data_IF_320896677429
#
_entry.id   IF_320896677429
#
_cell.length_a   1.000
_cell.length_b   1.000
_cell.length_c   1.000
_cell.angle_alpha   90.00
_cell.angle_beta   90.00
_cell.angle_gamma   90.00
#
_symmetry.space_group_name_H-M   'P 1'
#
loop_
_entity.id
_entity.type
_entity.pdbx_description
1 polymer ?
#
# COMPACT_ATOMS: atom_id res chain seq x y z
N UNK A 1 -10.44 -50.39 24.32
CA UNK A 1 -10.07 -51.84 23.35
C UNK A 1 -10.42 -51.54 22.00
N UNK A 2 -9.63 -52.25 21.25
CA UNK A 2 -8.29 -53.04 21.70
C UNK A 2 -6.86 -52.68 20.45
N UNK A 3 -6.17 -52.71 20.37
CA UNK A 3 -4.62 -51.98 19.53
C UNK A 3 -4.61 -53.61 19.12
N UNK A 4 -4.37 -53.42 17.58
CA UNK A 4 -3.32 -54.92 17.27
C UNK A 4 -2.28 -53.67 16.05
N UNK A 5 -0.91 -54.26 16.60
CA UNK A 5 0.17 -53.70 16.13
C UNK A 5 0.65 -55.03 14.99
N UNK A 6 0.72 -54.57 13.78
CA UNK A 6 1.42 -55.35 13.16
C UNK A 6 2.72 -55.50 12.51
N UNK A 7 3.94 -55.56 12.39
CA UNK A 7 4.99 -55.44 12.10
C UNK A 7 5.44 -56.48 10.85
N UNK A 8 6.10 -55.34 9.69
CA UNK A 8 7.37 -55.94 8.84
C UNK A 8 7.02 -56.95 7.76
N UNK A 9 7.28 -56.86 6.61
CA UNK A 9 7.87 -57.69 5.83
C UNK A 9 8.49 -56.64 4.94
N UNK A 10 9.38 -55.93 4.74
CA UNK A 10 10.35 -55.35 3.82
C UNK A 10 10.73 -56.72 2.45
N UNK A 11 10.65 -56.16 1.58
CA UNK A 11 10.84 -57.10 -0.23
C UNK A 11 11.46 -55.94 -0.82
N UNK A 12 12.87 -56.15 -0.88
CA UNK A 12 13.76 -55.45 -1.82
C UNK A 12 13.17 -56.10 -3.44
N UNK A 13 12.92 -54.92 -3.99
CA UNK A 13 13.06 -55.10 -5.61
C UNK A 13 14.04 -54.51 -6.20
N UNK A 14 15.32 -55.07 -6.50
CA UNK A 14 16.45 -54.28 -7.39
C UNK A 14 15.49 -53.59 -8.75
N UNK A 15 16.00 -52.14 -8.94
CA UNK A 15 16.10 -51.80 -9.82
C UNK A 15 17.49 -51.86 -11.03
N UNK A 16 17.42 -51.46 -12.14
CA UNK A 16 18.44 -51.59 -12.95
C UNK A 16 19.35 -50.22 -13.06
N UNK A 17 20.88 -50.41 -13.27
CA UNK A 17 21.36 -49.37 -13.48
C UNK A 17 21.76 -49.10 -15.01
N UNK A 18 21.76 -47.66 -15.66
CA UNK A 18 22.50 -47.44 -16.83
C UNK A 18 22.32 -45.76 -16.71
N UNK A 19 23.86 -45.08 -17.27
CA UNK A 19 24.03 -44.04 -16.38
C UNK A 19 24.19 -42.30 -17.05
N UNK A 20 23.65 -41.49 -16.39
CA UNK A 20 23.60 -40.09 -17.42
C UNK A 20 24.18 -38.79 -16.35
N UNK A 21 25.04 -39.32 -15.46
CA UNK A 21 25.63 -38.29 -14.63
C UNK A 21 27.21 -37.93 -15.17
N UNK A 22 27.31 -37.08 -16.17
CA UNK A 22 28.17 -36.84 -16.64
C UNK A 22 27.82 -35.59 -18.03
N UNK A 23 26.95 -34.51 -17.72
CA UNK A 23 26.90 -33.26 -18.43
C UNK A 23 25.99 -32.75 -17.61
N UNK A 24 26.30 -31.76 -16.45
CA UNK A 24 25.61 -30.10 -16.53
C UNK A 24 26.41 -29.98 -15.36
N UNK A 25 27.55 -30.10 -14.61
CA UNK A 25 28.49 -29.29 -13.98
C UNK A 25 29.03 -28.46 -14.50
N UNK A 26 28.64 -27.12 -14.72
CA UNK A 26 29.63 -26.50 -15.58
C UNK A 26 28.98 -25.05 -15.90
N UNK A 27 27.52 -24.62 -15.46
CA UNK A 27 27.01 -23.44 -15.52
C UNK A 27 26.42 -22.40 -14.56
N UNK A 28 27.11 -23.30 -13.39
CA UNK A 28 26.61 -22.85 -12.25
C UNK A 28 27.59 -21.37 -11.40
N UNK A 29 28.60 -21.74 -11.60
CA UNK A 29 29.93 -20.43 -11.03
C UNK A 29 30.33 -19.72 -11.90
N UNK A 30 29.15 -18.69 -12.32
CA UNK A 30 29.31 -17.63 -13.02
C UNK A 30 28.32 -16.45 -13.07
N UNK A 31 27.49 -16.41 -11.80
CA UNK A 31 26.83 -15.45 -11.04
C UNK A 31 26.89 -14.56 -9.70
N UNK A 32 28.30 -15.63 -9.24
CA UNK A 32 28.24 -14.88 -7.80
C UNK A 32 29.78 -13.87 -7.77
N UNK A 33 29.24 -12.23 -8.36
CA UNK A 33 30.41 -11.51 -7.90
C UNK A 33 29.69 -10.43 -8.50
N UNK A 34 28.78 -9.83 -7.95
CA UNK A 34 28.19 -8.48 -8.20
C UNK A 34 27.99 -7.88 -6.52
N UNK A 35 29.11 -7.68 -5.92
CA UNK A 35 29.13 -7.02 -4.62
C UNK A 35 27.88 -6.20 -4.41
N UNK A 36 27.01 -6.37 -3.82
CA UNK A 36 26.39 -5.44 -2.88
C UNK A 36 26.88 -4.80 -2.28
N UNK A 37 27.32 -3.16 -2.81
CA UNK A 37 28.10 -2.96 -1.72
C UNK A 37 26.55 -1.81 -1.07
N UNK A 38 26.58 -2.46 0.08
CA UNK A 38 25.37 -1.80 1.09
C UNK A 38 26.16 -0.66 1.56
N UNK A 39 25.64 0.52 1.07
CA UNK A 39 25.87 1.75 1.94
C UNK A 39 25.69 1.72 3.62
N UNK A 40 26.83 2.36 4.11
CA UNK A 40 26.72 1.97 5.72
C UNK A 40 25.37 2.52 6.02
N UNK A 41 24.38 1.78 6.62
CA UNK A 41 23.52 2.23 7.54
C UNK A 41 23.67 3.29 8.35
N UNK A 42 22.84 4.54 7.63
CA UNK A 42 23.08 5.74 8.73
C UNK A 42 23.09 5.45 10.18
N UNK A 43 23.75 6.19 11.38
CA UNK A 43 23.71 5.94 12.47
C UNK A 43 22.96 6.76 12.98
N UNK A 44 21.06 6.03 13.19
CA UNK A 44 20.11 6.54 13.04
C UNK A 44 20.45 7.05 15.40
N UNK A 45 20.06 8.04 15.20
CA UNK A 45 20.90 9.10 16.54
C UNK A 45 19.92 8.22 17.31
N UNK A 46 20.54 8.44 18.94
CA UNK A 46 19.28 8.00 19.97
C UNK A 46 18.16 8.99 20.01
N UNK A 47 17.30 8.21 20.19
CA UNK A 47 15.50 9.25 19.82
C UNK A 47 15.42 10.12 20.80
N UNK A 48 16.03 11.19 20.69
CA UNK A 48 15.34 12.71 21.18
C UNK A 48 13.68 12.95 21.46
N UNK A 49 13.73 12.42 22.61
CA UNK A 49 11.85 12.43 22.11
C UNK A 49 12.01 14.61 22.58
N UNK A 50 10.55 14.80 22.14
CA UNK A 50 10.15 16.04 21.84
C UNK A 50 9.78 16.41 23.49
N UNK A 51 10.26 17.39 24.27
CA UNK A 51 9.85 18.29 25.29
C UNK A 51 8.23 18.25 25.13
N UNK A 52 7.63 18.47 24.15
CA UNK A 52 6.40 18.67 24.06
C UNK A 52 5.88 18.02 23.65
N UNK A 53 4.18 17.73 23.95
CA UNK A 53 3.85 16.89 23.14
C UNK A 53 2.01 18.04 23.25
N UNK A 54 1.39 18.18 21.78
CA UNK A 54 0.30 18.59 21.97
C UNK A 54 -0.81 18.38 22.76
N UNK A 55 -1.66 18.86 23.25
CA UNK A 55 -3.28 18.43 23.88
C UNK A 55 -3.91 17.55 22.93
N UNK A 56 -3.97 16.74 22.90
CA UNK A 56 -5.52 15.25 22.27
C UNK A 56 -6.55 16.22 21.69
N UNK A 57 -5.72 16.26 20.19
CA UNK A 57 -7.35 16.77 19.36
C UNK A 57 -6.53 18.00 18.98
N UNK A 58 -5.30 18.63 19.33
CA UNK A 58 -4.42 19.96 18.76
C UNK A 58 -5.13 20.04 17.35
N UNK A 59 -5.47 21.44 16.30
CA UNK A 59 -5.32 21.93 15.24
C UNK A 59 -4.41 22.52 14.22
N UNK A 60 -3.75 21.99 14.09
CA UNK A 60 -2.51 22.88 13.27
C UNK A 60 -2.91 22.65 11.96
N UNK A 61 -3.38 23.89 11.69
CA UNK A 61 -3.65 24.77 10.31
C UNK A 61 -2.52 25.32 9.51
N UNK A 62 -1.70 24.16 8.42
CA UNK A 62 -0.91 24.09 7.79
C UNK A 62 -1.31 24.94 6.49
N UNK A 63 -2.58 25.70 5.67
CA UNK A 63 -3.24 25.96 4.17
C UNK A 63 -2.71 27.07 4.11
N UNK A 64 -2.36 27.46 5.22
CA UNK A 64 -2.21 29.27 5.60
C UNK A 64 -0.94 29.45 5.75
N UNK A 65 0.04 28.75 6.16
CA UNK A 65 1.29 28.70 6.45
C UNK A 65 2.23 29.20 4.80
N UNK A 66 2.82 30.66 4.81
CA UNK A 66 3.97 30.83 3.78
C UNK A 66 4.57 29.95 3.90
N UNK A 67 4.65 29.15 2.67
CA UNK A 67 5.65 28.13 2.37
C UNK A 67 7.32 28.94 2.10
N UNK A 68 7.47 30.39 2.01
CA UNK A 68 8.58 30.85 1.32
C UNK A 68 9.58 30.67 2.84
N UNK A 69 10.82 30.77 2.33
CA UNK A 69 11.74 30.68 3.84
C UNK A 69 11.58 31.66 4.77
N UNK A 70 11.65 32.43 4.59
CA UNK A 70 11.73 33.87 5.23
C UNK A 70 11.00 34.24 6.26
N UNK A 71 9.46 34.10 5.80
CA UNK A 71 8.08 34.05 6.72
C UNK A 71 7.56 32.79 7.10
N UNK A 72 8.54 31.60 6.97
CA UNK A 72 8.36 29.91 7.25
C UNK A 72 9.00 29.84 8.85
N UNK A 73 9.93 30.88 8.74
CA UNK A 73 10.93 30.55 10.29
C UNK A 73 10.05 30.80 11.62
N UNK A 74 9.18 31.93 11.48
CA UNK A 74 7.90 32.12 12.63
C UNK A 74 7.33 31.26 12.95
N UNK A 75 6.71 30.06 11.98
CA UNK A 75 6.18 29.30 12.15
C UNK A 75 6.48 28.10 12.70
N UNK A 76 8.12 28.03 11.91
CA UNK A 76 8.63 26.77 12.49
C UNK A 76 9.02 26.48 14.24
N UNK A 77 9.22 28.40 14.71
CA UNK A 77 8.69 27.86 16.25
C UNK A 77 7.54 27.49 17.07
N UNK A 78 6.66 27.47 16.52
CA UNK A 78 5.31 26.56 16.63
C UNK A 78 5.63 25.38 17.59
N UNK A 79 5.01 25.23 18.53
CA UNK A 79 5.44 24.18 19.32
C UNK A 79 5.03 22.63 18.41
N UNK A 80 3.68 22.57 17.73
CA UNK A 80 3.06 21.97 16.91
C UNK A 80 3.92 21.46 15.89
N UNK A 81 4.12 22.53 14.87
CA UNK A 81 5.15 22.48 13.80
C UNK A 81 6.75 21.34 14.28
N UNK A 82 6.94 22.08 14.79
CA UNK A 82 8.07 21.51 16.06
C UNK A 82 7.94 19.75 16.34
N UNK A 83 6.56 19.54 16.89
CA UNK A 83 6.13 18.32 17.27
C UNK A 83 5.88 17.28 15.84
N UNK A 84 5.14 17.87 14.85
CA UNK A 84 4.71 17.09 13.49
C UNK A 84 6.35 17.04 12.94
N UNK A 85 7.66 17.65 12.57
CA UNK A 85 8.59 17.61 12.33
C UNK A 85 9.68 16.49 12.88
N UNK A 86 9.49 16.79 14.56
CA UNK A 86 10.78 15.56 15.36
C UNK A 86 9.81 14.54 15.26
N UNK A 87 8.32 13.92 15.25
CA UNK A 87 8.11 13.08 14.78
C UNK A 87 8.08 12.05 13.64
N UNK A 88 8.17 12.85 12.46
CA UNK A 88 8.55 12.64 11.65
C UNK A 88 10.03 12.04 11.48
N UNK A 89 11.14 13.01 11.86
CA UNK A 89 12.37 12.87 11.84
C UNK A 89 12.98 11.69 12.96
N UNK A 90 12.25 11.75 14.14
CA UNK A 90 13.12 11.00 15.00
C UNK A 90 12.39 9.64 15.28
N UNK A 91 11.10 9.23 14.51
CA UNK A 91 10.35 8.01 14.64
C UNK A 91 11.38 6.83 13.71
N UNK A 92 11.24 5.57 14.13
CA UNK A 92 12.02 4.40 13.43
C UNK A 92 11.17 3.67 12.82
N UNK A 93 9.81 3.27 13.39
CA UNK A 93 9.09 2.51 12.96
C UNK A 93 7.54 3.46 12.26
N UNK A 94 7.36 4.09 11.74
CA UNK A 94 6.63 4.56 11.12
C UNK A 94 6.03 3.74 10.48
N UNK A 95 4.28 4.29 10.38
CA UNK A 95 2.95 3.14 9.76
C UNK A 95 2.60 4.44 9.45
N UNK A 96 2.28 4.30 7.85
CA UNK A 96 1.94 5.47 7.36
C UNK A 96 0.31 4.59 6.46
N UNK A 97 -0.96 5.39 6.93
CA UNK A 97 -2.34 4.84 6.01
C UNK A 97 -2.98 5.84 5.47
N UNK A 98 -2.64 5.35 3.83
CA UNK A 98 -2.91 6.90 3.00
C UNK A 98 -4.42 6.48 2.06
N UNK A 99 -4.84 7.43 1.78
CA UNK A 99 -5.92 7.59 0.81
C UNK A 99 -5.75 8.54 -0.33
N UNK A 100 -6.67 8.81 -1.07
CA UNK A 100 -6.47 9.29 -2.51
C UNK A 100 -5.93 11.06 -1.98
N UNK A 101 -6.33 11.42 -1.27
CA UNK A 101 -5.55 12.79 -0.98
C UNK A 101 -3.70 12.88 -1.21
N UNK A 102 -3.21 11.71 -1.30
CA UNK A 102 -1.77 11.99 -1.33
C UNK A 102 -1.31 11.86 -2.90
N UNK A 103 -2.19 11.28 -3.57
CA UNK A 103 -2.28 10.92 -5.32
C UNK A 103 -2.98 12.36 -5.85
N UNK A 104 -3.72 13.56 -5.04
CA UNK A 104 -4.16 15.04 -6.04
C UNK A 104 -3.23 15.41 -6.25
N UNK A 105 -1.71 15.82 -5.39
CA UNK A 105 -1.01 16.60 -6.04
C UNK A 105 -0.08 16.39 -7.53
N UNK A 106 -0.66 14.75 -7.66
CA UNK A 106 0.02 13.88 -8.71
C UNK A 106 -1.01 14.34 -9.95
N UNK A 107 -2.05 15.02 -9.73
CA UNK A 107 -3.16 15.37 -11.09
C UNK A 107 -3.89 14.04 -11.04
N UNK A 108 -4.05 13.08 -10.31
CA UNK A 108 -5.11 12.14 -9.94
C UNK A 108 -5.87 12.57 -9.38
N UNK A 109 -7.22 13.10 -9.47
CA UNK A 109 -8.46 13.63 -8.68
C UNK A 109 -8.41 12.46 -7.57
N UNK A 110 -9.16 12.57 -6.78
CA UNK A 110 -9.78 11.75 -5.54
C UNK A 110 -10.93 11.33 -6.20
N UNK A 111 -11.76 10.49 -5.27
CA UNK A 111 -13.02 9.90 -5.91
C UNK A 111 -13.79 10.83 -5.70
N UNK A 112 -14.04 11.35 -4.35
CA UNK A 112 -15.10 11.83 -3.73
C UNK A 112 -15.22 13.50 -3.61
N UNK A 113 -14.38 14.53 -4.03
CA UNK A 113 -14.22 15.67 -3.96
C UNK A 113 -15.55 15.95 -5.75
N UNK A 114 -15.59 17.45 -5.01
CA UNK A 114 -16.32 18.49 -6.27
C UNK A 114 -15.54 18.33 -7.46
N UNK A 115 -14.11 18.19 -7.78
CA UNK A 115 -13.79 17.41 -8.76
C UNK A 115 -13.25 16.26 -9.19
N UNK A 116 -13.96 15.30 -8.47
CA UNK A 116 -13.16 14.21 -7.99
C UNK A 116 -13.84 13.34 -9.69
N UNK A 117 -13.44 12.01 -9.62
CA UNK A 117 -13.08 10.58 -11.03
C UNK A 117 -15.10 10.24 -11.29
N UNK A 118 -15.64 10.43 -9.94
CA UNK A 118 -17.40 10.21 -9.93
C UNK A 118 -17.99 11.54 -10.68
N UNK A 119 -17.69 12.58 -10.71
CA UNK A 119 -18.26 13.46 -11.10
C UNK A 119 -19.46 13.30 -12.35
N UNK A 120 -18.24 13.22 -13.27
CA UNK A 120 -18.40 12.71 -14.66
C UNK A 120 -19.51 11.71 -15.05
N UNK A 121 -19.65 10.40 -13.68
CA UNK A 121 -20.44 9.14 -14.06
C UNK A 121 -21.20 9.25 -13.22
N UNK A 122 -21.30 10.24 -12.42
CA UNK A 122 -23.15 10.51 -11.87
C UNK A 122 -24.01 10.65 -12.50
N UNK A 123 -24.09 9.83 -13.53
CA UNK A 123 -25.74 9.95 -14.68
C UNK A 123 -26.87 10.10 -13.94
N UNK A 124 -28.23 10.76 -14.27
CA UNK A 124 -29.15 10.41 -13.64
C UNK A 124 -30.31 9.24 -13.48
N UNK A 125 -29.19 8.42 -13.44
CA UNK A 125 -30.26 7.22 -13.45
C UNK A 125 -29.31 5.88 -12.40
N UNK A 126 -28.34 6.04 -12.15
CA UNK A 126 -27.68 5.42 -11.63
C UNK A 126 -27.34 6.05 -9.99
N UNK A 127 -27.30 5.51 -8.62
CA UNK A 127 -26.80 6.32 -7.85
C UNK A 127 -25.11 6.20 -7.20
N UNK A 128 -25.14 7.01 -6.73
CA UNK A 128 -23.57 7.67 -6.27
C UNK A 128 -22.47 6.31 -6.96
N UNK A 129 -21.40 7.20 -7.29
CA UNK A 129 -19.89 6.91 -7.98
C UNK A 129 -19.59 5.06 -6.65
N UNK A 130 -19.88 5.23 -6.06
CA UNK A 130 -19.83 4.18 -5.03
C UNK A 130 -20.38 2.39 -6.06
N UNK A 131 -21.48 2.87 -6.31
CA UNK A 131 -22.21 1.64 -7.48
C UNK A 131 -21.22 1.22 -8.91
N UNK A 132 -20.37 2.25 -9.23
CA UNK A 132 -19.53 1.54 -10.16
C UNK A 132 -18.28 0.69 -9.57
N UNK A 133 -18.23 0.84 -8.25
CA UNK A 133 -17.49 0.13 -7.53
C UNK A 133 -17.78 -1.03 -6.68
N UNK A 134 -19.35 -1.31 -6.92
CA UNK A 134 -19.95 -2.35 -5.97
C UNK A 134 -19.98 -3.63 -7.43
N UNK A 135 -19.40 -4.60 -6.77
CA UNK A 135 -19.56 -6.34 -7.21
C UNK A 135 -20.62 -6.32 -8.46
N UNK A 136 -21.66 -5.47 -7.85
CA UNK A 136 -22.84 -5.80 -8.94
C UNK A 136 -22.54 -5.06 -10.10
N UNK A 137 -21.49 -4.44 -10.41
CA UNK A 137 -21.49 -3.46 -12.01
C UNK A 137 -21.23 -4.60 -13.14
N UNK A 138 -20.93 -5.86 -12.50
CA UNK A 138 -21.08 -7.20 -13.40
C UNK A 138 -22.17 -7.56 -13.96
N UNK A 139 -23.29 -6.93 -13.36
CA UNK A 139 -24.54 -7.52 -13.74
C UNK A 139 -25.23 -7.11 -14.42
N UNK A 140 -24.41 -5.88 -15.40
CA UNK A 140 -25.24 -5.16 -16.53
C UNK A 140 -23.86 -4.78 -16.99
N UNK A 141 -24.78 -4.91 -18.54
CA UNK A 141 -23.57 -4.58 -19.28
C UNK A 141 -23.28 -3.26 -19.70
N UNK A 142 -24.25 -2.33 -19.26
CA UNK A 142 -24.09 -0.90 -19.19
C UNK A 142 -22.82 -0.15 -18.32
N UNK A 143 -23.47 -0.95 -16.62
CA UNK A 143 -22.33 -0.73 -15.66
C UNK A 143 -21.20 -1.16 -15.75
N UNK A 144 -20.82 -2.40 -16.79
CA UNK A 144 -19.78 -2.67 -16.85
C UNK A 144 -19.33 -1.65 -18.00
N UNK A 145 -19.65 -1.48 -18.69
CA UNK A 145 -18.83 -0.93 -20.03
C UNK A 145 -18.45 0.64 -19.29
N UNK A 146 -19.14 1.01 -18.42
CA UNK A 146 -18.70 2.05 -17.46
C UNK A 146 -17.63 1.76 -16.66
N UNK A 147 -17.55 1.06 -16.35
CA UNK A 147 -16.33 0.63 -14.89
C UNK A 147 -15.56 0.17 -15.84
N UNK A 148 -15.51 -0.42 -17.33
CA UNK A 148 -14.30 -0.68 -17.92
C UNK A 148 -13.45 0.42 -18.47
N UNK A 149 -14.69 1.83 -18.75
CA UNK A 149 -14.00 3.42 -19.09
C UNK A 149 -13.15 4.10 -17.87
N UNK A 150 -13.56 3.65 -16.84
CA UNK A 150 -12.79 4.34 -15.56
C UNK A 150 -11.58 3.59 -15.54
N UNK A 151 -11.45 2.41 -15.47
CA UNK A 151 -10.18 1.84 -15.51
C UNK A 151 -9.51 2.17 -16.49
N UNK A 152 -10.12 2.20 -17.66
CA UNK A 152 -8.90 2.73 -18.53
C UNK A 152 -8.26 4.04 -18.43
N UNK A 153 -9.33 5.01 -17.84
CA UNK A 153 -8.90 6.56 -17.57
C UNK A 153 -7.96 6.25 -16.53
N UNK A 154 -7.86 5.34 -15.46
CA UNK A 154 -7.12 5.29 -14.55
C UNK A 154 -5.81 4.51 -14.51
N UNK A 155 -5.85 3.84 -15.12
CA UNK A 155 -4.64 3.08 -16.14
C UNK A 155 -3.79 4.15 -16.61
N UNK A 156 -4.21 5.01 -17.42
CA UNK A 156 -3.57 6.21 -18.70
C UNK A 156 -3.00 7.22 -17.41
N UNK A 157 -3.70 7.51 -16.67
CA UNK A 157 -3.63 8.29 -15.19
C UNK A 157 -2.08 7.39 -14.79
N UNK A 158 -3.00 6.48 -14.13
CA UNK A 158 -1.46 5.58 -13.38
C UNK A 158 0.13 5.40 -14.21
N UNK A 159 0.10 6.00 -15.62
CA UNK A 159 1.05 5.80 -16.52
C UNK A 159 1.70 6.93 -16.64
N UNK A 160 1.17 8.18 -16.24
CA UNK A 160 1.08 9.32 -17.10
C UNK A 160 1.77 10.34 -16.17
N UNK A 161 0.94 9.90 -14.59
CA UNK A 161 1.29 10.86 -13.64
C UNK A 161 2.71 10.36 -12.35
N UNK A 162 3.45 11.16 -12.13
CA UNK A 162 4.61 11.05 -11.10
C UNK A 162 3.87 10.86 -9.77
N UNK A 163 4.78 10.21 -9.11
CA UNK A 163 4.96 10.32 -7.64
C UNK A 163 4.84 11.54 -6.94
N UNK A 164 3.77 12.01 -6.19
CA UNK A 164 3.69 13.31 -5.10
C UNK A 164 4.30 13.63 -4.72
N UNK A 165 4.62 15.17 -3.79
CA UNK A 165 6.03 15.54 -2.95
C UNK A 165 5.64 14.00 -1.58
N UNK A 166 4.43 13.67 -1.13
CA UNK A 166 4.06 13.42 -0.30
C UNK A 166 4.66 11.70 -0.10
N UNK A 167 4.34 11.06 -1.55
CA UNK A 167 5.12 9.49 -1.77
C UNK A 167 6.79 9.34 -1.49
N UNK A 168 7.46 10.75 -2.60
CA UNK A 168 8.58 10.83 -2.31
C UNK A 168 9.39 11.09 -1.18
N UNK A 169 8.64 12.22 0.16
CA UNK A 169 9.02 11.69 1.70
C UNK A 169 8.58 10.62 2.00
N UNK A 170 7.28 9.42 1.77
CA UNK A 170 7.90 8.61 2.11
C UNK A 170 8.78 7.45 2.02
N UNK A 171 8.81 7.56 0.48
CA UNK A 171 9.90 6.66 -0.15
C UNK A 171 11.58 6.98 0.89
N UNK A 172 11.81 8.41 0.79
CA UNK A 172 12.77 8.64 1.12
C UNK A 172 13.48 7.92 2.94
N UNK A 173 11.94 8.09 3.64
CA UNK A 173 11.77 7.40 5.48
C UNK A 173 11.73 5.63 4.94
N UNK A 174 11.07 5.35 3.92
CA UNK A 174 11.43 3.71 3.66
C UNK A 174 13.16 3.66 3.36
N UNK A 175 13.46 4.70 2.85
CA UNK A 175 14.92 4.41 2.36
C UNK A 175 16.03 4.49 3.68
N UNK A 176 15.95 5.12 4.35
CA UNK A 176 16.16 5.32 5.91
C UNK A 176 16.39 4.65 6.47
N UNK A 177 15.12 3.52 6.22
CA UNK A 177 15.11 2.10 6.98
C UNK A 177 13.81 2.62 8.28
N UNK A 178 13.22 3.44 7.90
CA UNK A 178 11.96 3.86 9.61
C UNK A 178 10.90 3.72 9.17
N UNK A 179 10.36 3.32 7.96
CA UNK A 179 9.26 3.08 7.73
C UNK A 179 8.99 1.66 8.02
N UNK A 180 7.80 1.32 8.88
CA UNK A 180 7.56 0.22 9.23
C UNK A 180 6.71 -0.43 7.99
N UNK A 181 5.73 0.10 7.21
CA UNK A 181 4.58 -0.27 6.17
C UNK A 181 3.74 1.30 5.86
N UNK A 182 3.94 1.08 4.67
CA UNK A 182 2.45 1.76 4.01
C UNK A 182 1.67 0.76 3.34
N UNK A 183 -0.02 1.17 4.17
CA UNK A 183 -1.02 0.72 4.13
C UNK A 183 -1.97 2.13 2.97
N UNK A 184 -1.91 1.56 1.80
CA UNK A 184 -2.74 2.21 0.98
C UNK A 184 -3.90 1.85 0.57
N UNK A 185 -4.72 2.69 0.98
CA UNK A 185 -6.39 3.05 -0.09
C UNK A 185 -6.19 2.71 -1.62
N UNK A 186 -5.23 3.07 -2.15
CA UNK A 186 -4.92 4.15 -3.14
C UNK A 186 -4.84 2.66 -4.53
N UNK A 187 -5.67 2.68 -5.95
CA UNK A 187 -5.70 1.78 -6.80
C UNK A 187 -4.47 1.97 -7.85
N UNK A 188 -4.38 3.64 -7.52
CA UNK A 188 -3.56 3.78 -8.87
C UNK A 188 -1.94 3.88 -8.90
N UNK A 189 -1.47 3.10 -8.05
CA UNK A 189 -0.07 2.01 -8.13
C UNK A 189 1.17 3.42 -8.07
N UNK A 190 0.89 5.05 -7.95
CA UNK A 190 2.24 5.79 -7.92
C UNK A 190 3.21 5.90 -6.60
N UNK A 191 2.40 5.07 -5.30
CA UNK A 191 3.26 4.28 -4.69
C UNK A 191 4.81 3.64 -4.77
N UNK A 192 4.02 2.62 -5.86
CA UNK A 192 5.04 1.41 -6.35
C UNK A 192 5.91 2.14 -7.67
N UNK A 193 5.73 3.11 -8.19
CA UNK A 193 6.50 3.66 -9.23
C UNK A 193 7.87 3.50 -7.93
N UNK A 194 7.84 4.13 -7.00
CA UNK A 194 9.19 4.26 -6.07
C UNK A 194 10.04 3.05 -5.41
N UNK A 195 11.36 2.98 -5.37
CA UNK A 195 12.13 1.87 -5.26
C UNK A 195 11.74 1.68 -3.72
N UNK A 196 11.85 1.87 -3.04
CA UNK A 196 11.95 1.67 -1.59
C UNK A 196 10.29 1.60 -1.20
N UNK A 197 9.41 1.95 -1.91
CA UNK A 197 7.94 1.81 -1.66
C UNK A 197 7.02 0.43 -2.48
N UNK A 198 8.65 -0.70 -2.65
CA UNK A 198 7.81 -1.41 -3.74
C UNK A 198 6.76 -2.34 -2.80
N UNK A 199 5.81 -3.22 -4.24
CA UNK A 199 4.99 -4.72 -3.08
C UNK A 199 5.27 -5.48 -3.81
N UNK A 200 4.46 -6.82 -3.55
CA UNK A 200 4.50 -7.87 -4.28
C UNK A 200 3.18 -8.57 -4.18
N UNK A 201 2.43 -8.80 -5.72
CA UNK A 201 1.29 -9.32 -5.88
C UNK A 201 1.31 -10.86 -6.39
N UNK A 202 0.81 -11.70 -5.79
CA UNK A 202 0.12 -11.69 -5.15
C UNK A 202 0.44 -11.94 -3.65
N UNK A 203 0.18 -11.19 -2.57
CA UNK A 203 0.74 -11.63 -1.13
C UNK A 203 1.25 -13.13 -0.76
N UNK A 204 2.08 -13.05 0.37
CA UNK A 204 2.23 -14.45 0.90
C UNK A 204 3.06 -14.62 2.03
N UNK A 205 2.82 -14.89 3.18
CA UNK A 205 3.53 -15.54 4.30
C UNK A 205 4.46 -15.37 4.41
N UNK A 206 5.72 -15.11 3.57
CA UNK A 206 6.80 -15.29 3.54
C UNK A 206 7.30 -13.89 3.98
N UNK A 207 8.11 -14.12 4.73
CA UNK A 207 8.91 -12.69 5.34
C UNK A 207 10.55 -12.33 4.93
N UNK A 208 10.49 -11.13 4.51
CA UNK A 208 10.56 -9.71 4.81
C UNK A 208 9.08 -9.13 4.00
N UNK A 209 7.55 -9.30 4.19
CA UNK A 209 6.65 -8.35 3.79
C UNK A 209 7.05 -7.14 3.11
N UNK A 210 6.38 -6.72 1.78
CA UNK A 210 6.83 -5.75 1.11
C UNK A 210 6.09 -4.65 1.94
N UNK A 211 6.88 -3.86 1.60
CA UNK A 211 6.94 -1.89 2.61
C UNK A 211 5.32 -2.10 1.83
N UNK A 212 4.78 -1.73 1.08
CA UNK A 212 3.27 -1.07 0.18
C UNK A 212 2.71 -2.01 0.49
N UNK A 213 1.42 -2.50 1.30
CA UNK A 213 0.39 -2.96 1.07
C UNK A 213 -1.33 -2.55 0.74
N UNK A 214 -1.69 -2.79 -0.90
CA UNK A 214 -2.25 -2.12 -1.09
C UNK A 214 -4.07 -2.95 -1.09
N UNK A 215 -4.35 -2.28 0.31
CA UNK A 215 -5.79 -2.68 1.10
C UNK A 215 -6.75 -2.72 -0.09
N UNK A 216 -6.77 -2.44 -1.46
CA UNK A 216 -8.01 -2.60 -2.07
C UNK A 216 -7.71 -2.92 -3.45
N UNK A 217 -6.41 -3.69 -3.57
CA UNK A 217 -5.55 -3.94 -4.86
C UNK A 217 -5.31 -2.76 -5.37
N UNK A 218 -5.04 -3.30 -6.62
CA UNK A 218 -4.04 -2.43 -7.93
C UNK A 218 -4.93 -2.26 -9.37
N UNK A 219 -3.96 -0.97 -9.73
CA UNK A 219 -5.03 -0.98 -11.57
C UNK A 219 -4.21 -1.31 -12.58
N UNK A 220 -2.87 -2.43 -11.94
CA UNK A 220 -2.00 -2.71 -12.86
C UNK A 220 -1.89 -4.23 -13.16
N UNK A 221 -2.98 -4.68 -12.16
CA UNK A 221 -2.96 -6.58 -12.22
C UNK A 221 -3.96 -6.75 -12.66
N UNK A 222 -4.26 -7.99 -13.50
CA UNK A 222 -5.37 -8.86 -13.45
C UNK A 222 -5.78 -9.61 -12.70
N UNK A 223 -7.17 -10.14 -12.51
CA UNK A 223 -7.24 -11.57 -11.32
C UNK A 223 -8.02 -12.23 -12.42
N UNK A 224 -8.19 -13.69 -12.22
CA UNK A 224 -9.10 -14.60 -12.49
C UNK A 224 -9.92 -14.72 -11.09
N UNK A 225 -11.69 -14.52 -11.89
CA UNK A 225 -12.74 -14.54 -10.79
C UNK A 225 -12.44 -15.76 -10.15
N UNK A 226 -11.62 -17.22 -10.89
CA UNK A 226 -12.23 -18.82 -10.75
C UNK A 226 -10.78 -19.33 -10.15
N UNK A 227 -9.69 -19.34 -10.59
CA UNK A 227 -8.50 -19.71 -10.39
C UNK A 227 -7.72 -19.19 -9.85
N UNK A 228 -7.92 -17.45 -9.84
CA UNK A 228 -6.83 -16.38 -8.69
C UNK A 228 -5.68 -16.51 -9.43
N UNK A 229 -5.68 -17.04 -10.84
CA UNK A 229 -4.14 -16.57 -11.46
C UNK A 229 -4.22 -14.87 -11.51
N UNK A 230 -3.28 -14.07 -11.23
CA UNK A 230 -2.59 -12.95 -11.61
C UNK A 230 -1.78 -13.04 -12.57
N UNK A 231 -1.79 -11.66 -13.57
CA UNK A 231 -1.37 -11.38 -14.64
C UNK A 231 -1.01 -9.85 -15.00
N UNK A 232 -0.13 -8.99 -15.19
CA UNK A 232 -0.01 -7.82 -15.41
C UNK A 232 -1.10 -7.49 -16.56
N UNK A 233 -1.67 -6.14 -16.00
CA UNK A 233 -2.48 -5.37 -17.20
C UNK A 233 -1.61 -4.76 -18.28
N UNK A 234 -1.75 -5.21 -18.96
CA UNK A 234 -0.69 -4.59 -20.29
C UNK A 234 -1.26 -3.55 -21.75
N UNK A 235 -0.41 -3.01 -21.91
CA UNK A 235 -1.67 -1.48 -23.19
C UNK A 235 -2.46 -2.56 -23.96
N UNK A 236 -2.54 -4.17 -24.69
CA UNK A 236 -3.26 -4.75 -25.43
C UNK A 236 -4.60 -4.50 -24.81
N UNK A 237 -5.08 -4.35 -23.65
CA UNK A 237 -6.06 -4.61 -23.26
C UNK A 237 -6.87 -3.08 -23.37
N UNK A 238 -6.50 -2.18 -23.88
CA UNK A 238 -6.91 -0.80 -24.14
C UNK A 238 -6.98 -0.46 -25.60
N UNK A 239 -7.07 -1.26 -27.06
CA UNK A 239 -7.19 -1.16 -27.86
C UNK A 239 -8.88 -1.30 -27.90
N UNK A 240 -9.21 0.09 -28.66
CA UNK A 240 -10.70 0.49 -28.75
C UNK A 240 -11.86 -0.76 -28.77
N UNK A 241 -11.77 -1.69 -29.84
CA UNK A 241 -12.45 -2.92 -29.68
C UNK A 241 -12.10 -3.96 -28.35
N UNK A 242 -11.74 -4.00 -27.85
CA UNK A 242 -10.87 -4.67 -27.12
C UNK A 242 -11.79 -4.77 -25.59
N UNK A 243 -12.23 -6.02 -25.12
CA UNK A 243 -12.75 -5.74 -23.41
C UNK A 243 -11.87 -6.40 -22.55
N UNK A 244 -12.13 -5.52 -21.39
CA UNK A 244 -11.12 -5.41 -20.29
C UNK A 244 -11.12 -6.75 -20.22
N UNK A 245 -12.69 -7.13 -19.64
CA UNK A 245 -13.00 -8.73 -19.19
C UNK A 245 -12.64 -9.46 -20.22
N UNK A 246 -12.12 -10.81 -19.64
CA UNK A 246 -11.68 -11.46 -21.28
C UNK A 246 -11.86 -12.80 -20.05
N UNK A 247 -12.42 -14.07 -20.78
CA UNK A 247 -12.08 -15.46 -20.16
C UNK A 247 -10.53 -15.63 -19.93
N UNK A 248 -10.47 -16.53 -18.54
CA UNK A 248 -9.09 -16.64 -18.40
C UNK A 248 -8.17 -17.82 -19.00
N UNK A 249 -6.77 -17.64 -19.21
CA UNK A 249 -6.14 -18.54 -20.19
C UNK A 249 -5.97 -19.50 -19.66
N UNK A 250 -5.29 -19.52 -18.55
CA UNK A 250 -5.57 -20.49 -17.62
C UNK A 250 -6.42 -21.14 -17.39
N UNK A 251 -7.77 -21.04 -17.09
CA UNK A 251 -8.90 -21.96 -17.14
C UNK A 251 -8.97 -22.70 -18.43
N UNK A 252 -8.92 -22.05 -20.01
CA UNK A 252 -8.83 -22.54 -20.84
C UNK A 252 -7.89 -23.81 -21.62
N UNK A 253 -6.95 -23.46 -20.88
CA UNK A 253 -5.49 -24.31 -20.73
C UNK A 253 -5.73 -25.78 -19.61
N UNK A 254 -6.47 -25.21 -18.78
CA UNK A 254 -6.75 -26.37 -17.66
C UNK A 254 -7.99 -26.91 -18.35
N UNK A 255 -9.07 -26.62 -18.72
CA UNK A 255 -9.71 -27.35 -19.26
C UNK A 255 -9.77 -28.23 -20.55
N UNK A 256 -8.76 -27.85 -21.15
CA UNK A 256 -8.00 -28.37 -22.30
C UNK A 256 -7.57 -30.20 -22.09
N UNK A 257 -6.53 -29.98 -20.86
CA UNK A 257 -5.98 -30.73 -20.43
C UNK A 257 -6.87 -31.61 -19.69
N UNK A 258 -7.52 -31.45 -19.30
CA UNK A 258 -9.24 -32.01 -18.28
C UNK A 258 -9.53 -32.73 -19.90
N UNK A 259 -9.64 -32.14 -20.98
CA UNK A 259 -10.51 -32.75 -21.87
C UNK A 259 -10.12 -34.34 -22.61
N UNK A 260 -8.61 -33.75 -22.99
CA UNK A 260 -7.48 -34.90 -23.33
C UNK A 260 -7.64 -35.68 -22.29
N UNK A 261 -7.68 -35.80 -21.02
CA UNK A 261 -7.52 -36.72 -20.08
C UNK A 261 -9.05 -37.45 -19.17
N UNK A 262 -10.02 -37.54 -20.50
CA UNK A 262 -11.24 -37.92 -20.81
C UNK A 262 -12.05 -37.60 -19.37
N UNK A 263 -11.64 -36.29 -18.85
CA UNK A 263 -12.47 -35.22 -17.66
C UNK A 263 -13.84 -34.69 -17.82
N UNK A 264 -14.21 -34.36 -17.47
CA UNK A 264 -15.31 -33.46 -17.50
C UNK A 264 -14.70 -32.02 -17.47
N UNK A 265 -15.34 -30.92 -18.57
CA UNK A 265 -14.57 -29.73 -18.45
C UNK A 265 -15.25 -28.93 -17.17
N UNK A 266 -14.86 -27.72 -17.21
CA UNK A 266 -15.79 -27.14 -15.75
C UNK A 266 -15.66 -25.63 -16.30
N UNK A 267 -16.36 -24.41 -15.78
CA UNK A 267 -16.76 -23.38 -16.21
C UNK A 267 -15.13 -22.51 -16.05
N UNK A 268 -15.07 -21.72 -17.47
CA UNK A 268 -14.31 -21.21 -17.10
C UNK A 268 -14.14 -20.03 -15.85
N UNK A 269 -13.27 -19.05 -15.53
CA UNK A 269 -13.03 -18.19 -15.14
C UNK A 269 -12.76 -16.95 -15.87
N UNK A 270 -13.48 -15.47 -15.65
CA UNK A 270 -12.71 -14.86 -16.35
C UNK A 270 -11.33 -13.48 -15.41
N UNK A 271 -10.62 -12.96 -16.38
CA UNK A 271 -9.66 -12.17 -15.86
C UNK A 271 -10.37 -10.51 -16.01
N UNK A 272 -10.25 -10.20 -14.49
CA UNK A 272 -10.68 -9.07 -14.73
C UNK A 272 -9.66 -7.68 -14.00
N UNK A 273 -9.29 -6.47 -13.57
CA UNK A 273 -8.98 -5.46 -12.96
C UNK A 273 -8.83 -6.10 -11.49
N UNK A 274 -7.67 -6.29 -10.91
CA UNK A 274 -7.17 -6.63 -9.16
C UNK A 274 -7.32 -5.78 -8.58
N UNK A 275 -8.82 -5.00 -8.78
CA UNK A 275 -9.39 -4.17 -7.25
C UNK A 275 -10.29 -5.03 -6.46
N UNK A 276 -10.63 -4.32 -5.51
CA UNK A 276 -11.34 -4.99 -4.52
C UNK A 276 -12.45 -4.06 -4.46
N UNK A 277 -13.68 -4.58 -5.21
CA UNK A 277 -15.02 -3.97 -4.98
C UNK A 277 -15.65 -4.20 -3.78
N UNK A 278 -16.54 -2.91 -3.64
CA UNK A 278 -17.93 -3.22 -2.09
C UNK A 278 -18.97 -4.56 -2.90
N UNK A 279 -18.83 -4.98 -1.61
CA UNK A 279 -19.69 -6.89 -1.27
C UNK A 279 -18.71 -7.81 -2.21
N UNK A 280 -17.59 -7.08 -2.54
CA UNK A 280 -16.89 -9.01 -2.47
C UNK A 280 -15.69 -8.95 -1.39
N UNK A 281 -15.29 -10.54 -1.60
CA UNK A 281 -14.44 -11.20 -0.72
C UNK A 281 -12.96 -10.43 -1.37
N UNK A 282 -12.23 -10.08 -0.08
CA UNK A 282 -10.87 -9.73 -0.54
C UNK A 282 -9.76 -10.84 -0.48
N UNK A 283 -9.13 -10.72 -1.60
CA UNK A 283 -8.25 -11.94 -2.30
C UNK A 283 -7.30 -12.22 -1.30
N UNK A 284 -6.88 -11.06 -0.66
CA UNK A 284 -5.06 -11.30 -0.16
C UNK A 284 -6.26 -10.84 1.72
N UNK A 285 -7.22 -11.19 2.10
CA UNK A 285 -7.47 -10.51 3.14
C UNK A 285 -7.08 -10.71 4.35
N UNK A 286 -6.88 -12.17 4.20
CA UNK A 286 -6.16 -12.85 5.49
C UNK A 286 -4.82 -12.48 5.50
N UNK A 287 -4.03 -12.87 4.29
CA UNK A 287 -2.53 -12.15 4.39
C UNK A 287 -1.98 -10.67 5.34
N UNK A 288 -3.22 -10.15 4.68
CA UNK A 288 -3.15 -8.42 4.98
C UNK A 288 -3.43 -8.69 6.72
N UNK A 289 -4.50 -9.32 6.73
CA UNK A 289 -4.67 -9.70 8.61
C UNK A 289 -3.25 -10.34 9.11
N UNK A 290 -2.71 -10.70 8.62
CA UNK A 290 -1.78 -11.21 9.27
C UNK A 290 -0.11 -10.45 9.60
N UNK A 291 -0.09 -9.86 8.34
CA UNK A 291 1.02 -8.58 7.88
C UNK A 291 0.19 -7.61 9.16
N UNK A 292 -0.40 -7.27 9.39
CA UNK A 292 -1.17 -6.24 10.17
C UNK A 292 -1.16 -6.79 11.80
N UNK A 293 -0.96 -7.99 12.20
CA UNK A 293 -0.79 -8.39 13.32
C UNK A 293 0.77 -8.53 13.95
N UNK A 294 1.52 -8.98 12.38
CA UNK A 294 2.62 -8.95 12.66
C UNK A 294 3.40 -7.58 12.92
N UNK A 295 2.88 -6.52 12.34
CA UNK A 295 2.97 -4.81 12.39
C UNK A 295 2.90 -4.28 13.66
N UNK A 296 1.44 -4.86 14.25
CA UNK A 296 1.11 -4.54 15.36
C UNK A 296 2.06 -5.13 16.63
N UNK A 297 2.42 -6.21 16.44
CA UNK A 297 3.49 -6.83 17.42
C UNK A 297 4.79 -6.12 17.46
N UNK A 298 5.45 -5.46 16.23
CA UNK A 298 6.62 -4.89 16.56
C UNK A 298 6.51 -3.42 17.25
N UNK A 299 5.61 -3.44 17.50
CA UNK A 299 4.93 -1.86 18.52
C UNK A 299 5.57 -0.94 18.17
N UNK A 300 5.29 0.01 16.62
CA UNK A 300 5.37 0.90 16.26
C UNK A 300 5.85 2.33 16.67
N UNK A 301 6.22 3.20 16.87
CA UNK A 301 6.49 4.73 17.32
C UNK A 301 5.73 5.93 16.59
N UNK A 302 5.50 5.55 15.71
CA UNK A 302 4.60 6.94 15.14
C UNK A 302 3.48 6.17 13.83
N UNK A 303 2.31 6.75 13.59
CA UNK A 303 1.07 6.07 13.46
C UNK A 303 0.57 7.45 12.27
N UNK A 304 1.11 7.47 10.54
CA UNK A 304 0.36 8.70 9.75
C UNK A 304 -0.75 8.80 8.91
N UNK A 305 -2.03 9.17 9.73
CA UNK A 305 -3.44 9.06 8.57
C UNK A 305 -3.52 9.90 7.87
N UNK A 306 -3.37 9.85 6.39
CA UNK A 306 -2.92 11.00 5.30
C UNK A 306 -3.99 10.37 4.22
N UNK A 307 -4.84 12.14 4.07
CA UNK A 307 -5.64 11.97 2.91
C UNK A 307 -6.46 11.23 2.62
N UNK A 308 -7.53 10.71 3.61
CA UNK A 308 -8.05 10.10 3.85
C UNK A 308 -9.31 10.05 4.15
N UNK A 309 -10.29 9.90 3.82
CA UNK A 309 -11.98 10.26 5.15
C UNK A 309 -12.02 8.99 5.74
N UNK A 310 -11.28 7.87 5.85
CA UNK A 310 -11.48 6.80 6.53
C UNK A 310 -12.83 6.14 6.81
N UNK A 311 -13.85 6.43 5.64
CA UNK A 311 -15.30 5.60 5.42
C UNK A 311 -15.05 4.36 4.95
N UNK A 312 -13.70 3.50 4.67
CA UNK A 312 -13.85 2.50 4.68
C UNK A 312 -13.83 1.35 6.08
N UNK A 313 -14.89 0.26 6.62
CA UNK A 313 -14.84 0.08 7.90
C UNK A 313 -13.31 -0.87 8.32
N UNK A 314 -13.02 -1.60 7.67
CA UNK A 314 -11.56 -2.13 7.41
C UNK A 314 -10.84 -1.17 7.67
N UNK A 315 -10.06 -0.50 7.32
CA UNK A 315 -9.47 0.80 7.34
C UNK A 315 -9.38 1.47 8.72
N UNK A 316 -10.70 1.89 8.89
CA UNK A 316 -11.16 2.19 10.20
C UNK A 316 -10.89 1.49 11.57
N UNK A 317 -11.12 0.29 11.44
CA UNK A 317 -10.60 -0.91 12.35
C UNK A 317 -8.73 -0.82 12.41
N UNK A 318 -8.41 -0.47 11.67
CA UNK A 318 -6.76 -0.35 11.27
C UNK A 318 -6.11 0.21 11.93
N UNK A 319 -6.34 1.48 11.97
CA UNK A 319 -6.40 2.36 12.26
C UNK A 319 -6.23 2.77 13.83
N UNK A 320 -7.65 2.44 14.28
CA UNK A 320 -7.75 2.23 15.79
C UNK A 320 -6.90 1.06 16.78
N UNK A 321 -6.66 -0.24 16.25
CA UNK A 321 -5.94 -0.71 16.68
C UNK A 321 -4.27 -0.40 16.77
N UNK A 322 -3.91 0.00 15.59
CA UNK A 322 -2.46 0.70 15.65
C UNK A 322 -2.39 1.94 16.38
N UNK A 323 -2.91 2.75 16.58
CA UNK A 323 -3.45 4.43 17.21
C UNK A 323 -2.85 3.67 18.75
N UNK A 324 -3.67 3.06 19.17
CA UNK A 324 -3.78 2.13 20.53
C UNK A 324 -2.39 1.55 20.92
N UNK A 325 -1.57 0.87 20.07
CA UNK A 325 -0.28 0.15 20.18
C UNK A 325 0.70 1.60 19.84
N UNK A 326 0.41 2.22 19.17
CA UNK A 326 1.91 3.49 19.12
C UNK A 326 1.24 4.28 20.91
N UNK A 327 0.09 4.70 20.92
CA UNK A 327 -0.31 4.86 22.12
C UNK A 327 0.51 4.50 23.53
N UNK A 328 0.45 3.29 23.21
CA UNK A 328 0.89 2.25 24.28
C UNK A 328 2.45 2.33 24.47
N UNK A 329 3.05 3.01 23.25
CA UNK A 329 4.61 3.01 23.18
C UNK A 329 4.86 4.46 23.61
N UNK A 330 4.37 5.52 23.66
CA UNK A 330 4.89 6.80 23.92
C UNK A 330 4.96 7.17 22.67
N UNK A 331 4.22 6.88 21.49
CA UNK A 331 4.46 7.11 19.99
C UNK A 331 3.59 8.39 19.94
N UNK A 332 3.41 9.17 18.53
CA UNK A 332 2.56 10.11 17.93
C UNK A 332 1.90 9.15 17.11
N UNK A 333 0.53 9.52 17.22
CA UNK A 333 -0.59 9.35 15.99
C UNK A 333 -1.11 10.43 15.58
N UNK A 334 -1.01 10.80 14.37
CA UNK A 334 -0.58 12.33 13.58
C UNK A 334 -1.97 12.18 12.27
N UNK A 335 -3.22 12.50 12.22
CA UNK A 335 -3.99 13.41 11.36
C UNK A 335 -3.48 14.09 10.11
N UNK A 336 -3.21 13.91 9.13
CA UNK A 336 -2.75 14.79 8.01
C UNK A 336 -4.39 14.92 6.90
N UNK A 337 -4.70 15.95 6.82
CA UNK A 337 -5.64 16.00 5.63
C UNK A 337 -6.38 17.62 5.09
N UNK A 338 -6.83 17.75 4.17
CA UNK A 338 -7.26 18.99 4.21
C UNK A 338 -8.59 19.26 5.24
N UNK A 339 -8.86 18.57 5.12
CA UNK A 339 -10.44 18.61 6.23
C UNK A 339 -9.73 17.61 7.68
N UNK A 340 -10.56 18.33 8.62
CA UNK A 340 -10.67 18.02 10.22
C UNK A 340 -11.48 16.57 10.21
N UNK A 341 -10.82 15.40 10.81
CA UNK A 341 -11.76 14.08 11.24
C UNK A 341 -12.80 14.48 11.70
N UNK A 342 -13.86 13.65 11.12
CA UNK A 342 -15.58 14.38 11.78
C UNK A 342 -15.38 13.47 13.06
N UNK A 343 -16.28 13.92 13.83
CA UNK A 343 -16.37 13.72 15.43
C UNK A 343 -16.62 12.11 15.59
N UNK A 344 -17.53 11.19 14.98
CA UNK A 344 -17.89 9.86 14.88
C UNK A 344 -16.01 9.11 14.58
N UNK A 345 -14.79 9.87 13.99
CA UNK A 345 -13.87 9.35 13.14
C UNK A 345 -12.88 9.34 14.81
N UNK A 346 -13.15 10.81 15.18
CA UNK A 346 -12.07 10.99 16.72
C UNK A 346 -12.74 10.09 17.75
N UNK A 347 -14.34 10.02 17.97
CA UNK A 347 -14.32 8.96 19.33
C UNK A 347 -14.16 7.43 19.20
N UNK A 348 -14.09 7.05 18.10
CA UNK A 348 -13.81 5.39 17.38
C UNK A 348 -12.22 5.61 18.05
N UNK A 349 -11.40 6.18 16.97
CA UNK A 349 -10.50 5.90 17.56
C UNK A 349 -9.58 6.68 19.09
N UNK A 350 -10.32 7.21 19.57
CA UNK A 350 -10.18 7.94 20.81
C UNK A 350 -9.97 9.36 20.76
N UNK A 351 -8.65 9.40 20.25
CA UNK A 351 -7.80 10.60 20.08
C UNK A 351 -6.76 10.68 19.05
N UNK A 352 -6.62 11.95 18.20
CA UNK A 352 -5.07 11.64 17.58
C UNK A 352 -4.20 12.82 18.38
N UNK A 353 -2.89 12.87 18.44
CA UNK A 353 -2.13 13.70 18.83
C UNK A 353 -1.67 14.93 18.80
N UNK A 354 -2.11 15.15 17.17
CA UNK A 354 -1.84 16.19 16.09
C UNK A 354 -3.08 16.21 14.96
N UNK A 355 -3.76 16.64 14.41
CA UNK A 355 -4.34 17.09 13.98
C UNK A 355 -3.87 18.31 12.62
N UNK A 356 -3.47 17.57 11.88
CA UNK A 356 -2.49 18.83 11.06
C UNK A 356 -4.18 19.00 9.64
N UNK A 357 -4.40 20.04 9.72
CA UNK A 357 -5.28 20.21 8.12
C UNK A 357 -4.46 20.95 7.43
N UNK A 358 -4.64 20.78 5.71
CA UNK A 358 -4.19 21.39 4.38
C UNK A 358 -3.39 20.41 3.56
N UNK A 359 -2.80 20.48 2.81
CA UNK A 359 -2.62 19.57 1.53
C UNK A 359 -0.70 18.80 2.60
N UNK A 360 -0.96 17.71 2.02
CA UNK A 360 -0.09 16.93 3.12
C UNK A 360 1.41 17.03 1.95
N UNK A 361 1.25 17.67 0.87
CA UNK A 361 2.52 17.70 -0.17
C UNK A 361 2.97 18.75 0.48
N UNK A 362 2.81 19.94 1.17
CA UNK A 362 3.28 21.02 1.94
C UNK A 362 4.34 20.30 2.94
N UNK A 363 3.76 18.96 3.25
CA UNK A 363 4.72 18.28 4.60
C UNK A 363 6.72 18.03 4.60
N UNK A 364 6.89 17.73 3.18
CA UNK A 364 7.94 18.08 2.83
C UNK A 364 8.83 19.29 2.83
N UNK A 365 8.09 19.93 2.58
CA UNK A 365 8.77 21.79 2.76
C UNK A 365 9.21 21.97 4.22
N UNK A 366 7.76 21.91 4.93
CA UNK A 366 7.95 22.13 6.41
C UNK A 366 9.24 21.22 6.72
N UNK A 367 9.37 19.99 6.56
CA UNK A 367 10.25 19.13 7.20
C UNK A 367 11.41 19.56 6.87
N UNK A 368 11.69 20.08 5.41
CA UNK A 368 13.06 20.19 4.98
C UNK A 368 13.52 21.80 5.82
N UNK A 369 12.97 22.75 5.65
CA UNK A 369 12.96 24.21 6.14
C UNK A 369 13.50 23.67 7.86
N UNK A 370 12.31 23.07 8.35
CA UNK A 370 12.52 22.59 9.87
C UNK A 370 14.07 21.66 9.95
N UNK A 371 15.04 21.30 9.11
CA UNK A 371 15.64 20.41 9.21
C UNK A 371 17.00 21.64 9.11
N UNK A 372 16.89 22.38 8.12
CA UNK A 372 17.37 23.95 8.22
C UNK A 372 18.33 24.40 9.11
N UNK A 373 17.04 24.71 9.87
CA UNK A 373 17.15 25.29 11.22
C UNK A 373 17.82 25.00 12.42
N UNK A 374 18.46 23.83 12.56
CA UNK A 374 18.78 23.05 13.37
C UNK A 374 20.16 23.42 12.86
N UNK A 375 20.88 23.82 13.98
CA UNK A 375 22.69 24.35 14.13
C UNK A 375 23.09 22.44 13.43
N UNK A 376 24.28 22.72 12.19
CA UNK A 376 24.39 21.77 11.86
C UNK A 376 25.32 21.18 12.63
N UNK A 377 25.26 19.80 12.94
CA UNK A 377 26.51 19.04 14.55
C UNK A 377 27.28 19.54 13.43
N UNK A 378 28.58 20.09 14.13
CA UNK A 378 29.66 20.17 13.74
C UNK A 378 30.37 18.62 12.98
N UNK A 379 30.43 18.14 12.09
CA UNK A 379 31.71 16.82 11.81
C UNK A 379 32.68 16.78 12.79
N UNK A 380 32.75 16.27 13.28
CA UNK A 380 34.07 15.79 14.28
C UNK A 380 35.10 15.46 13.31
N UNK A 381 35.85 15.65 12.77
CA UNK A 381 36.99 15.45 11.99
C UNK A 381 37.73 14.62 12.92
N UNK A 382 37.70 13.27 12.46
CA UNK A 382 38.81 12.36 12.63
C UNK A 382 39.72 13.24 11.60
N UNK A 383 40.38 13.61 12.55
CA UNK A 383 41.81 13.70 12.24
C UNK A 383 42.86 12.33 12.72
#
# INVERSE_FOLDING_TARGET
MTILTTDSLYVQKKEPDCPLDEICVKEEEKFADLSRKTLPAQKVTKRRRSKYRPLNGTILDISSMPLQPKTLNDYLQLEDVGFLCQSLETSKKIVAITGAGVSVGSGIPDFRSANGLFQGFASKTNGSGKNLFDYNVFRSPDSLKEFEKMIRKLYTLSVECEPSPFHRLLDKISQEGRLLRLYTQNIDCLDTQLPHLETRVPLNFEKPYPKTIQLHGNIKLLNCSKCHHVKELDESYFNENSMLIRNCPECEELNSVRAIAGRRVQSGGVLRPRIVLYNEFHPDGEIIGNITESDLKTRPDCLLVVGTTLKIPGVRRLVKEMAKVVHSKNGSVIWINIEEPTQSIVDYIEHFDLIVTGSCQDIPVLLNAFQELKPKKKQSKRV
#
